data_IF_852696857017
#
_entry.id   IF_852696857017
#
_cell.length_a   1.000
_cell.length_b   1.000
_cell.length_c   1.000
_cell.angle_alpha   90.00
_cell.angle_beta   90.00
_cell.angle_gamma   90.00
#
_symmetry.space_group_name_H-M   'P 1'
#
loop_
_entity.id
_entity.type
_entity.pdbx_description
1 polymer ?
#
# COMPACT_ATOMS: atom_id res chain seq x y z
N UNK A 1 -20.69 -3.73 -38.87
CA UNK A 1 -20.64 -3.28 -38.93
C UNK A 1 -19.74 -3.24 -37.91
N UNK A 2 -19.68 -3.13 -37.61
CA UNK A 2 -18.58 -3.68 -36.95
C UNK A 2 -18.89 -2.64 -35.78
N UNK A 3 -18.77 -2.42 -35.59
CA UNK A 3 -18.85 -1.71 -35.16
C UNK A 3 -18.85 -2.09 -33.48
N UNK A 4 -18.79 -2.61 -33.36
CA UNK A 4 -19.15 -2.71 -32.68
C UNK A 4 -19.11 -3.14 -31.63
N UNK A 5 -18.31 -3.08 -31.85
CA UNK A 5 -17.86 -3.30 -31.04
C UNK A 5 -17.44 -3.32 -30.34
N UNK A 6 -16.97 -2.77 -29.94
CA UNK A 6 -16.18 -2.30 -29.11
C UNK A 6 -16.52 -2.27 -27.76
N UNK A 7 -16.79 -2.01 -28.03
CA UNK A 7 -16.81 -1.14 -27.33
C UNK A 7 -17.16 -1.71 -25.74
N UNK A 8 -17.59 -2.09 -25.67
CA UNK A 8 -18.34 -2.54 -24.86
C UNK A 8 -16.47 -2.52 -23.80
N UNK A 9 -15.73 -2.61 -23.99
CA UNK A 9 -14.81 -2.95 -23.36
C UNK A 9 -14.61 -2.25 -22.24
N UNK A 10 -14.57 -1.24 -22.43
CA UNK A 10 -14.40 -0.41 -21.59
C UNK A 10 -14.76 -0.50 -20.63
N UNK A 11 -15.84 0.13 -20.58
CA UNK A 11 -16.50 -0.14 -19.50
C UNK A 11 -16.09 -0.95 -18.57
N UNK A 12 -15.98 -1.75 -18.57
CA UNK A 12 -15.50 -2.41 -18.16
C UNK A 12 -14.20 -2.06 -16.99
N UNK A 13 -13.72 -1.67 -17.45
CA UNK A 13 -12.39 -1.38 -16.55
C UNK A 13 -13.19 -0.85 -15.47
N UNK A 14 -13.51 0.51 -15.70
CA UNK A 14 -14.47 0.75 -14.65
C UNK A 14 -14.66 -0.02 -13.45
N UNK A 15 -15.07 -0.30 -13.50
CA UNK A 15 -15.46 -1.02 -12.37
C UNK A 15 -14.34 -1.37 -11.55
N UNK A 16 -13.41 -1.88 -12.01
CA UNK A 16 -12.77 -2.21 -11.28
C UNK A 16 -12.82 -1.64 -10.20
N UNK A 17 -13.67 -0.98 -10.01
CA UNK A 17 -14.01 -0.62 -8.51
C UNK A 17 -12.83 -0.85 -7.60
N UNK A 18 -12.10 0.04 -7.55
CA UNK A 18 -10.99 0.30 -6.64
C UNK A 18 -11.90 0.22 -5.24
N UNK A 19 -11.42 -0.59 -4.51
CA UNK A 19 -12.07 -0.68 -3.43
C UNK A 19 -11.07 0.05 -2.57
N UNK A 20 -9.50 0.01 -2.72
CA UNK A 20 -8.71 0.53 -1.96
C UNK A 20 -8.15 1.61 -2.85
N UNK A 21 -7.09 2.53 -1.69
CA UNK A 21 -6.31 3.42 -2.52
C UNK A 21 -5.07 3.59 -1.48
N UNK A 22 -4.02 4.19 -2.22
CA UNK A 22 -2.89 4.07 -1.23
C UNK A 22 -1.90 5.68 -1.42
N UNK A 23 -2.06 6.52 -0.41
CA UNK A 23 -1.50 7.64 -0.99
C UNK A 23 0.10 7.83 -0.66
N UNK A 24 1.15 7.95 -0.77
CA UNK A 24 2.28 7.79 -0.31
C UNK A 24 2.74 9.10 0.29
N UNK A 25 3.10 9.07 1.42
CA UNK A 25 3.17 10.22 2.10
C UNK A 25 4.97 10.92 1.92
N UNK A 26 5.52 9.55 1.45
CA UNK A 26 7.19 8.81 2.12
C UNK A 26 7.88 10.01 1.10
N UNK A 27 8.71 10.53 1.12
CA UNK A 27 9.63 11.49 0.31
C UNK A 27 10.55 10.73 -0.73
N UNK A 28 10.49 11.35 -2.05
CA UNK A 28 11.43 10.28 -2.90
C UNK A 28 12.70 10.10 -2.92
N UNK A 29 13.20 11.06 -2.11
CA UNK A 29 14.52 11.03 -1.67
C UNK A 29 14.94 10.73 -0.07
N UNK A 30 15.57 10.60 0.40
CA UNK A 30 16.04 10.58 2.18
C UNK A 30 17.77 10.76 2.07
N UNK A 31 18.16 11.17 2.76
CA UNK A 31 19.35 11.74 3.14
C UNK A 31 20.34 10.21 3.71
N UNK A 32 21.11 9.64 3.51
CA UNK A 32 22.19 8.80 4.31
C UNK A 32 21.63 8.83 5.50
N UNK A 33 21.61 7.62 5.95
CA UNK A 33 21.86 7.78 7.36
C UNK A 33 22.36 6.45 8.34
N UNK A 34 23.10 6.91 9.64
CA UNK A 34 23.66 5.41 10.16
C UNK A 34 23.29 4.35 10.36
N UNK A 35 21.57 4.25 10.67
CA UNK A 35 20.90 3.33 11.00
C UNK A 35 20.51 2.45 9.54
N UNK A 36 20.81 2.63 8.57
CA UNK A 36 20.19 1.80 7.57
C UNK A 36 18.68 2.01 7.18
N UNK A 37 18.15 2.71 8.30
CA UNK A 37 16.39 2.22 8.57
C UNK A 37 15.51 3.91 7.60
N UNK A 38 14.78 3.77 6.66
CA UNK A 38 14.45 4.71 6.18
C UNK A 38 12.71 5.22 6.76
N UNK A 39 12.17 6.12 7.18
CA UNK A 39 10.54 6.03 7.36
C UNK A 39 10.21 5.92 6.21
N UNK A 40 8.90 5.30 6.01
CA UNK A 40 8.28 5.35 5.17
C UNK A 40 6.02 5.40 5.73
N UNK A 41 5.72 5.94 4.71
CA UNK A 41 4.24 6.77 5.32
C UNK A 41 3.37 6.76 4.65
N UNK A 42 1.95 6.15 4.31
CA UNK A 42 1.30 5.73 3.70
C UNK A 42 -0.51 6.41 4.17
N UNK A 43 -0.90 6.77 3.37
CA UNK A 43 -2.83 6.83 3.60
C UNK A 43 -3.26 5.95 2.95
N UNK A 44 -4.28 4.89 4.29
CA UNK A 44 -5.09 3.95 3.44
C UNK A 44 -6.06 4.48 3.63
N UNK A 45 -7.34 4.51 2.14
CA UNK A 45 -8.79 4.14 2.11
C UNK A 45 -9.23 3.22 1.69
N UNK A 46 -10.21 2.98 1.88
CA UNK A 46 -10.89 2.32 1.40
C UNK A 46 -12.19 2.05 1.42
N UNK A 47 -13.13 1.92 0.05
CA UNK A 47 -14.47 2.09 0.17
C UNK A 47 -15.43 1.16 0.22
N UNK A 48 -14.78 -0.09 0.91
CA UNK A 48 -15.19 -1.12 1.23
C UNK A 48 -16.36 -1.30 2.81
N UNK A 49 -17.15 -0.65 2.68
CA UNK A 49 -17.98 -0.18 3.95
C UNK A 49 -17.75 -1.35 4.83
N UNK A 50 -17.74 -2.69 4.62
CA UNK A 50 -17.52 -4.13 5.30
C UNK A 50 -16.35 -4.22 5.78
N UNK A 51 -15.25 -3.46 5.46
CA UNK A 51 -14.30 -3.54 5.83
C UNK A 51 -13.49 -3.60 7.69
N UNK A 52 -13.35 -4.64 8.67
CA UNK A 52 -12.99 -4.63 9.81
C UNK A 52 -11.74 -3.80 9.87
N UNK A 53 -11.84 -2.79 10.64
CA UNK A 53 -10.58 -1.65 10.82
C UNK A 53 -9.78 -2.44 11.83
N UNK A 54 -10.33 -3.24 12.50
CA UNK A 54 -8.79 -3.43 13.58
C UNK A 54 -8.86 -5.14 13.06
N UNK A 55 -9.28 -5.20 12.14
CA UNK A 55 -8.34 -6.73 11.75
C UNK A 55 -7.17 -6.11 10.42
N UNK A 56 -7.25 -4.76 10.30
CA UNK A 56 -6.31 -4.40 9.11
C UNK A 56 -4.53 -4.89 9.93
N UNK A 57 -4.20 -5.60 8.73
CA UNK A 57 -2.77 -6.21 9.48
C UNK A 57 -1.57 -5.21 7.84
N UNK A 58 -1.21 -4.13 8.36
CA UNK A 58 -0.26 -3.16 7.29
C UNK A 58 1.06 -3.76 7.05
N UNK A 59 1.24 -3.32 6.12
CA UNK A 59 2.71 -3.72 5.95
C UNK A 59 3.84 -3.22 4.36
N UNK A 60 4.76 -2.95 4.80
CA UNK A 60 5.79 -2.55 4.06
C UNK A 60 6.05 -3.52 3.12
N UNK A 61 6.51 -3.74 1.94
CA UNK A 61 6.98 -5.13 1.13
C UNK A 61 7.84 -4.74 0.43
N UNK A 62 9.84 -4.89 0.87
CA UNK A 62 10.96 -4.06 0.27
C UNK A 62 11.48 -5.33 -0.01
N UNK A 63 12.23 -5.47 -1.21
CA UNK A 63 13.37 -6.38 -1.40
C UNK A 63 12.94 -7.87 -0.66
N UNK A 64 12.13 -8.30 -1.17
CA UNK A 64 11.12 -9.49 -1.13
C UNK A 64 10.67 -9.88 0.27
N UNK A 65 10.94 -8.86 1.14
CA UNK A 65 10.14 -9.05 2.64
C UNK A 65 9.18 -8.09 3.46
N UNK A 66 8.37 -8.72 4.29
CA UNK A 66 7.10 -7.94 4.49
C UNK A 66 7.78 -7.27 5.96
N UNK A 67 7.78 -5.60 6.27
CA UNK A 67 8.08 -5.03 7.28
C UNK A 67 6.30 -4.55 7.87
N UNK A 68 6.35 -4.90 9.04
CA UNK A 68 5.05 -4.03 9.33
C UNK A 68 4.57 -2.41 9.83
N UNK A 69 3.70 -1.99 9.38
CA UNK A 69 3.60 -0.83 9.59
C UNK A 69 2.83 -0.67 10.97
N UNK A 70 2.97 0.81 11.44
CA UNK A 70 2.19 1.06 12.69
C UNK A 70 1.23 2.36 12.39
N UNK A 71 -0.48 2.44 13.19
CA UNK A 71 -0.90 3.33 13.09
C UNK A 71 -0.56 4.35 13.61
N UNK A 72 -0.30 5.44 12.77
CA UNK A 72 0.18 7.28 13.37
C UNK A 72 -0.58 7.54 14.61
N UNK A 73 0.20 7.70 15.75
CA UNK A 73 -1.11 8.33 16.88
C UNK A 73 -1.93 9.44 16.32
N UNK A 74 -3.08 9.40 16.53
CA UNK A 74 -4.41 10.33 16.05
C UNK A 74 -4.70 10.23 14.80
N UNK A 75 -3.96 9.51 14.19
CA UNK A 75 -4.85 9.97 12.56
C UNK A 75 -5.15 7.69 12.19
N UNK A 76 -6.68 7.77 12.03
CA UNK A 76 -6.82 6.84 11.80
C UNK A 76 -6.74 5.62 10.44
N UNK A 77 -6.26 6.27 9.62
CA UNK A 77 -5.42 5.95 8.24
C UNK A 77 -4.58 6.22 7.74
N UNK A 78 -3.60 6.49 8.46
CA UNK A 78 -2.09 6.77 8.09
C UNK A 78 -1.52 5.84 8.68
N UNK A 79 -0.43 5.37 8.42
CA UNK A 79 0.68 4.21 8.82
C UNK A 79 2.32 4.64 8.21
N UNK A 80 2.68 4.05 9.66
CA UNK A 80 4.29 4.59 9.03
C UNK A 80 5.10 3.49 9.62
N UNK A 81 6.32 2.88 9.00
CA UNK A 81 7.08 1.80 9.44
C UNK A 81 8.39 2.30 8.77
N UNK A 82 9.45 1.82 9.02
CA UNK A 82 11.00 1.95 8.63
C UNK A 82 11.34 0.58 7.71
N UNK A 83 12.10 1.03 6.62
CA UNK A 83 12.43 -0.03 5.73
C UNK A 83 14.01 0.05 5.43
N UNK A 84 14.54 -1.23 5.56
CA UNK A 84 15.80 -1.16 5.63
C UNK A 84 16.09 -1.16 4.62
N UNK A 85 17.56 -0.80 4.52
CA UNK A 85 18.33 0.06 2.88
C UNK A 85 19.81 0.01 3.53
N UNK A 86 20.62 -1.38 2.69
CA UNK A 86 21.81 -1.68 3.03
C UNK A 86 23.07 -0.48 2.66
N UNK A 87 24.05 -0.23 3.45
CA UNK A 87 24.77 1.32 3.42
C UNK A 87 25.53 1.15 1.74
N UNK A 88 25.25 -0.02 0.79
CA UNK A 88 26.29 -0.42 -0.20
C UNK A 88 24.89 0.18 -1.06
N UNK A 89 23.64 0.39 -0.70
CA UNK A 89 22.36 0.49 -2.01
C UNK A 89 22.18 2.06 -1.78
N UNK A 90 21.95 2.19 -3.09
CA UNK A 90 21.62 3.85 -3.23
C UNK A 90 19.92 3.41 -3.69
N UNK A 91 19.54 2.61 -3.19
CA UNK A 91 17.60 3.07 -3.18
C UNK A 91 16.84 1.44 -2.72
N UNK A 92 15.72 1.72 -2.87
CA UNK A 92 15.15 0.44 -2.99
C UNK A 92 13.44 0.33 -3.40
N UNK A 93 13.37 -0.25 -4.18
CA UNK A 93 11.90 -0.19 -4.49
C UNK A 93 11.27 -1.03 -2.91
N UNK A 94 9.54 -0.59 -2.86
CA UNK A 94 8.53 -0.97 -1.80
C UNK A 94 7.50 -0.91 -2.26
N UNK A 95 6.15 -1.29 -2.26
CA UNK A 95 4.71 -0.93 -2.18
C UNK A 95 4.37 -1.38 -0.80
N UNK A 96 3.14 -0.98 -0.45
CA UNK A 96 2.12 -1.25 0.64
C UNK A 96 1.50 -1.77 0.36
N UNK A 97 1.22 -3.19 1.29
CA UNK A 97 0.17 -4.64 1.30
C UNK A 97 -0.20 -4.54 2.73
N UNK A 98 -1.56 -4.28 2.30
CA UNK A 98 -2.46 -4.41 3.47
C UNK A 98 -3.40 -5.84 3.93
N UNK A 99 -3.44 -6.36 4.66
CA UNK A 99 -4.18 -7.09 4.42
C UNK A 99 -5.17 -7.04 5.84
N UNK A 100 -6.69 -7.63 5.48
CA UNK A 100 -7.65 -7.21 6.23
C UNK A 100 -9.22 -8.17 6.01
N UNK A 101 -9.99 -8.40 7.14
CA UNK A 101 -11.30 -9.08 7.29
C UNK A 101 -11.94 -8.00 6.54
N UNK A 102 -12.93 -8.57 5.89
CA UNK A 102 -14.35 -8.40 5.95
C UNK A 102 -15.84 -8.54 6.28
N UNK A 103 -16.28 -8.19 6.24
CA UNK A 103 -17.58 -8.85 6.64
C UNK A 103 -18.90 -8.89 5.38
N UNK A 104 -19.36 -10.39 5.52
CA UNK A 104 -19.47 -10.94 4.42
C UNK A 104 -21.48 -11.31 5.01
N UNK A 105 -22.33 -10.59 4.28
CA UNK A 105 -23.96 -11.11 5.22
C UNK A 105 -23.97 -12.27 5.08
N UNK A 106 -24.22 -12.83 6.16
CA UNK A 106 -24.30 -14.12 6.07
C UNK A 106 -23.38 -15.83 6.06
N UNK A 107 -22.20 -14.78 6.60
CA UNK A 107 -21.05 -15.90 7.06
C UNK A 107 -20.11 -15.04 7.35
N UNK A 108 -19.50 -15.92 7.93
CA UNK A 108 -17.48 -15.45 8.66
C UNK A 108 -17.26 -14.02 7.80
N UNK A 109 -16.51 -13.73 8.59
CA UNK A 109 -15.73 -12.62 7.98
C UNK A 109 -14.45 -13.05 7.00
N UNK A 110 -14.03 -12.39 5.84
CA UNK A 110 -13.65 -13.23 5.06
C UNK A 110 -12.36 -12.34 4.71
N UNK A 111 -11.21 -13.19 4.07
CA UNK A 111 -10.00 -12.48 4.03
C UNK A 111 -9.80 -11.19 2.82
N UNK A 112 -9.31 -10.19 2.76
CA UNK A 112 -8.93 -10.05 1.58
C UNK A 112 -7.60 -9.10 1.88
N UNK A 113 -7.05 -8.69 0.66
CA UNK A 113 -5.64 -7.81 0.87
C UNK A 113 -5.47 -6.77 -0.56
N UNK A 114 -4.94 -5.59 -0.38
CA UNK A 114 -4.45 -4.79 -0.99
C UNK A 114 -3.45 -4.32 -1.12
N UNK A 115 -2.78 -3.99 -2.51
CA UNK A 115 -1.25 -3.68 -2.53
C UNK A 115 -1.22 -2.49 -3.31
N UNK A 116 -0.07 -1.56 -2.59
CA UNK A 116 0.13 -0.37 -3.89
C UNK A 116 0.48 -0.34 -4.96
N UNK A 117 1.13 0.39 -6.08
CA UNK A 117 1.89 0.32 -7.16
C UNK A 117 3.21 0.07 -6.43
N UNK A 118 4.33 0.14 -7.14
CA UNK A 118 5.58 -0.22 -6.62
C UNK A 118 6.16 1.52 -7.00
N UNK A 119 6.72 1.91 -5.27
CA UNK A 119 7.50 3.15 -5.64
C UNK A 119 9.07 2.82 -5.24
N UNK A 120 9.80 3.72 -5.67
CA UNK A 120 11.50 3.66 -5.56
C UNK A 120 11.80 4.97 -4.20
N UNK A 121 12.01 4.32 -3.50
CA UNK A 121 13.05 5.36 -2.86
C UNK A 121 14.65 5.28 -3.01
N UNK A 122 14.94 6.60 -3.16
CA UNK A 122 16.50 6.56 -3.44
C UNK A 122 16.96 7.29 -2.19
N UNK A 123 18.04 6.80 -2.36
CA UNK A 123 19.02 7.25 -1.04
C UNK A 123 20.54 8.24 -1.33
N UNK A 124 20.49 9.52 -0.84
CA UNK A 124 21.14 10.39 -1.28
C UNK A 124 22.60 10.46 -0.50
N UNK A 125 23.86 10.64 -0.88
CA UNK A 125 24.85 11.14 0.09
C UNK A 125 24.77 12.37 -0.01
N UNK A 126 25.60 12.34 1.28
CA UNK A 126 25.93 14.46 1.53
C UNK A 126 27.03 14.46 1.75
#
# INVERSE_FOLDING_TARGET
>A
MIWKKFLPLLPVLLLTGCAATFTRLTPLEQPRNPNNLYPVEVIFNSSQQTLRRDSIQPYVLADGQLYPLRQVVGVTNRWEGLVPVPASASGVGYRFKFDFLYNNWGTPPKPNSASSQLYKLKIVDQ
#
